data_IF_657786446103
#
_entry.id   IF_657786446103
#
_cell.length_a   1.000
_cell.length_b   1.000
_cell.length_c   1.000
_cell.angle_alpha   90.00
_cell.angle_beta   90.00
_cell.angle_gamma   90.00
#
_symmetry.space_group_name_H-M   'P 1'
#
loop_
_entity.id
_entity.type
_entity.pdbx_description
1 polymer ?
#
# COMPACT_ATOMS: atom_id res chain seq x y z
N UNK A 1 -18.07 3.25 0.05
CA UNK A 1 -16.81 3.19 0.47
C UNK A 1 -15.58 2.58 -0.36
N UNK A 2 -15.00 3.00 -0.78
CA UNK A 2 -13.70 2.02 -0.71
C UNK A 2 -12.29 2.18 -0.08
N UNK A 3 -12.45 1.16 0.30
CA UNK A 3 -11.22 0.94 1.12
C UNK A 3 -10.18 0.46 0.83
N UNK A 4 -8.84 0.51 1.68
CA UNK A 4 -7.73 -0.02 1.30
C UNK A 4 -7.07 -0.81 2.34
N UNK A 5 -6.60 -1.71 1.91
CA UNK A 5 -5.91 -2.92 2.75
C UNK A 5 -4.05 -2.67 2.28
N UNK A 6 -3.20 -1.66 3.11
CA UNK A 6 -2.28 -1.55 2.65
C UNK A 6 -1.16 -2.96 3.45
N UNK A 7 -0.53 -3.44 3.05
CA UNK A 7 0.50 -4.59 3.47
C UNK A 7 1.74 -4.09 3.78
N UNK A 8 2.44 -3.97 5.18
CA UNK A 8 3.56 -3.29 5.25
C UNK A 8 4.55 -4.31 5.86
N UNK A 9 5.10 -5.90 5.21
CA UNK A 9 5.87 -6.70 5.74
C UNK A 9 7.13 -6.11 6.53
N UNK A 10 7.16 -5.94 7.58
CA UNK A 10 8.75 -5.29 8.00
C UNK A 10 9.65 -6.01 7.79
N UNK A 11 9.81 -6.74 6.60
CA UNK A 11 11.08 -7.73 6.31
C UNK A 11 11.65 -6.86 5.05
N UNK A 12 12.74 -5.88 5.30
CA UNK A 12 13.14 -5.34 4.40
C UNK A 12 13.72 -6.20 3.36
N UNK A 13 12.98 -7.21 2.30
CA UNK A 13 13.76 -8.16 1.78
C UNK A 13 13.08 -8.66 0.60
N UNK A 14 11.55 -8.20 0.36
CA UNK A 14 10.64 -9.00 0.04
C UNK A 14 9.27 -7.73 -0.45
N UNK A 15 9.45 -6.64 -1.10
CA UNK A 15 8.93 -5.84 -1.81
C UNK A 15 8.47 -5.89 -3.34
N UNK A 16 7.37 -7.08 -3.17
CA UNK A 16 6.80 -7.28 -4.44
C UNK A 16 6.17 -8.08 -4.97
N UNK A 17 4.61 -8.32 -3.36
CA UNK A 17 3.35 -8.86 -4.18
C UNK A 17 2.19 -8.09 -3.54
N UNK A 18 1.74 -6.90 -3.79
CA UNK A 18 0.18 -6.80 -4.00
C UNK A 18 -0.55 -8.25 -4.72
N UNK A 19 -1.21 -8.66 -3.47
CA UNK A 19 -1.70 -10.27 -3.66
C UNK A 19 -3.39 -9.87 -4.09
N UNK A 20 -3.80 -8.28 -4.46
CA UNK A 20 -5.10 -8.37 -5.11
C UNK A 20 -5.33 -7.52 -6.36
N UNK A 21 -4.52 -7.88 -7.50
CA UNK A 21 -4.31 -7.33 -8.65
C UNK A 21 -4.41 -8.55 -9.33
N UNK A 22 -5.68 -9.64 -9.78
CA UNK A 22 -5.81 -10.31 -10.95
C UNK A 22 -5.97 -9.80 -12.22
N UNK A 23 -5.67 -8.76 -12.42
CA UNK A 23 -5.99 -8.67 -14.20
C UNK A 23 -4.45 -8.53 -14.90
N UNK A 24 -3.96 -8.89 -15.54
CA UNK A 24 -2.96 -8.67 -16.22
C UNK A 24 -2.97 -7.22 -17.12
N UNK A 25 -2.13 -6.62 -16.26
CA UNK A 25 -1.54 -5.08 -17.10
C UNK A 25 -1.01 -4.84 -18.29
N UNK A 26 -1.81 -5.24 -19.50
CA UNK A 26 -1.87 -5.52 -21.24
C UNK A 26 0.27 -4.22 -21.02
N UNK A 27 1.40 -4.88 -20.81
CA UNK A 27 2.65 -4.37 -21.02
C UNK A 27 2.18 -3.97 -22.21
N UNK A 28 1.72 -2.63 -22.15
CA UNK A 28 2.42 -1.56 -23.41
C UNK A 28 2.84 -0.28 -22.92
N UNK A 29 4.38 -0.09 -22.87
CA UNK A 29 4.98 0.76 -23.22
C UNK A 29 6.00 0.66 -21.34
N UNK A 30 7.45 0.17 -21.67
CA UNK A 30 8.45 0.79 -20.74
C UNK A 30 8.57 0.54 -19.08
N UNK A 31 9.25 -0.19 -18.58
CA UNK A 31 9.62 -0.16 -17.27
C UNK A 31 9.88 1.18 -16.55
N UNK A 32 9.19 1.54 -15.78
CA UNK A 32 9.12 2.79 -14.58
C UNK A 32 10.18 3.12 -13.55
N UNK A 33 11.33 2.24 -14.39
CA UNK A 33 12.98 2.20 -13.66
C UNK A 33 13.38 3.79 -13.60
N UNK A 34 13.38 4.12 -12.54
CA UNK A 34 13.76 5.41 -11.98
C UNK A 34 12.85 6.97 -12.18
N UNK A 35 11.85 6.86 -11.42
CA UNK A 35 11.50 8.63 -11.57
C UNK A 35 12.68 9.90 -11.61
N UNK A 36 13.76 9.29 -11.09
CA UNK A 36 14.34 10.40 -10.76
C UNK A 36 15.41 10.06 -12.13
N UNK A 37 15.57 9.12 -12.73
CA UNK A 37 16.31 9.41 -14.32
C UNK A 37 15.79 10.00 -15.05
N UNK A 38 14.40 9.93 -14.92
CA UNK A 38 13.27 11.13 -15.73
C UNK A 38 13.37 11.71 -15.81
N UNK A 39 13.46 12.45 -14.49
CA UNK A 39 13.54 13.72 -14.20
C UNK A 39 15.17 14.67 -14.47
N UNK A 40 16.32 13.65 -14.41
CA UNK A 40 17.39 13.84 -15.14
C UNK A 40 17.23 13.68 -16.21
N UNK A 41 17.03 13.53 -17.09
CA UNK A 41 16.86 13.30 -18.62
C UNK A 41 15.92 14.67 -19.19
N UNK A 42 15.14 15.08 -18.44
CA UNK A 42 14.72 16.72 -18.91
C UNK A 42 15.75 17.84 -18.90
N UNK A 43 16.67 17.39 -18.08
CA UNK A 43 18.11 18.61 -18.23
C UNK A 43 18.34 18.70 -19.24
N UNK A 44 18.74 17.20 -20.26
CA UNK A 44 19.56 17.23 -21.47
C UNK A 44 18.70 17.84 -22.52
N UNK A 45 17.38 18.33 -22.68
CA UNK A 45 16.08 18.96 -23.76
C UNK A 45 17.30 20.74 -23.99
N UNK A 46 17.46 20.92 -25.04
CA UNK A 46 17.56 22.35 -25.34
C UNK A 46 16.25 23.42 -25.16
N UNK A 47 16.34 24.08 -24.06
CA UNK A 47 14.57 24.90 -23.23
C UNK A 47 14.88 23.93 -21.64
N UNK A 48 15.72 23.25 -21.68
CA UNK A 48 15.46 22.83 -20.01
C UNK A 48 13.93 22.39 -19.90
N UNK A 49 13.59 21.72 -18.57
CA UNK A 49 12.50 21.31 -18.62
C UNK A 49 11.14 22.57 -18.57
N UNK A 50 11.43 23.66 -18.44
CA UNK A 50 10.29 25.12 -18.38
C UNK A 50 9.98 25.03 -20.24
N UNK A 51 11.08 25.00 -21.24
CA UNK A 51 10.49 24.89 -22.29
C UNK A 51 9.73 23.81 -22.93
N UNK A 52 10.03 22.99 -22.58
CA UNK A 52 9.71 21.43 -22.36
C UNK A 52 8.45 21.06 -22.12
N UNK A 53 7.81 21.59 -20.91
CA UNK A 53 6.64 21.57 -20.04
C UNK A 53 5.54 22.86 -20.93
N UNK A 54 6.29 24.12 -21.69
CA UNK A 54 5.12 24.86 -22.65
C UNK A 54 5.09 24.17 -23.70
N UNK A 55 6.01 23.50 -24.43
CA UNK A 55 5.45 22.78 -25.27
C UNK A 55 4.44 21.85 -25.47
N UNK A 56 4.01 21.52 -24.09
CA UNK A 56 2.89 20.05 -23.55
C UNK A 56 1.99 20.54 -23.79
N UNK A 57 1.35 22.09 -23.37
CA UNK A 57 0.98 23.29 -23.44
C UNK A 57 0.99 23.97 -21.72
N UNK A 58 1.83 23.82 -21.35
CA UNK A 58 2.42 24.69 -20.01
C UNK A 58 1.42 24.51 -18.92
N UNK A 59 0.80 25.33 -18.27
CA UNK A 59 -0.25 25.73 -17.24
C UNK A 59 -1.54 25.39 -17.89
N UNK A 60 -1.57 25.68 -19.01
CA UNK A 60 -3.01 25.56 -19.89
C UNK A 60 -3.75 24.23 -20.04
N UNK A 61 -2.93 23.32 -19.84
CA UNK A 61 -3.33 22.13 -19.37
C UNK A 61 -3.68 21.28 -18.08
N UNK A 62 -3.07 22.29 -16.85
CA UNK A 62 -3.97 22.23 -15.70
C UNK A 62 -5.02 22.56 -15.54
N UNK A 63 -6.32 21.45 -15.27
CA UNK A 63 -7.47 22.02 -15.17
C UNK A 63 -8.05 23.01 -14.25
N UNK A 64 -8.83 23.69 -13.87
CA UNK A 64 -9.29 24.28 -13.18
C UNK A 64 -9.34 24.23 -11.77
N UNK A 65 -9.18 22.75 -11.58
CA UNK A 65 -9.33 22.61 -9.84
C UNK A 65 -7.92 22.07 -9.41
N UNK A 66 -6.67 22.73 -10.46
CA UNK A 66 -5.15 23.06 -9.50
C UNK A 66 -4.21 21.71 -9.99
N UNK A 67 -3.42 21.64 -9.21
CA UNK A 67 -2.36 20.56 -9.13
C UNK A 67 -2.94 19.70 -7.53
N UNK A 68 -3.01 18.25 -7.70
CA UNK A 68 -3.52 17.53 -6.55
C UNK A 68 -2.62 16.64 -6.28
N UNK A 69 -1.83 16.44 -4.73
CA UNK A 69 -1.47 15.62 -4.12
C UNK A 69 -1.94 14.07 -3.93
N UNK A 70 -1.74 13.39 -4.69
CA UNK A 70 -2.52 12.11 -4.39
C UNK A 70 -1.44 11.08 -4.30
N UNK A 71 -2.26 9.58 -3.64
CA UNK A 71 -1.57 8.66 -3.59
C UNK A 71 -2.22 7.80 -4.56
N UNK A 72 -1.72 6.74 -5.40
CA UNK A 72 -2.25 5.76 -6.29
C UNK A 72 -1.99 4.29 -5.38
N UNK A 73 -3.67 4.24 -5.29
CA UNK A 73 -4.16 2.79 -4.35
C UNK A 73 -5.25 2.07 -5.11
N UNK A 74 -4.61 0.80 -5.76
CA UNK A 74 -5.42 0.31 -6.22
C UNK A 74 -5.43 0.49 -7.59
N UNK A 75 -6.74 0.61 -7.87
CA UNK A 75 -6.72 1.16 -9.56
C UNK A 75 -7.42 2.79 -9.46
N UNK A 76 -7.12 3.23 -8.28
CA UNK A 76 -7.98 5.06 -8.05
C UNK A 76 -6.53 5.70 -7.37
N UNK A 77 -6.69 7.17 -7.61
CA UNK A 77 -6.33 8.07 -7.13
C UNK A 77 -6.55 8.39 -5.86
N UNK A 78 -6.50 8.59 -4.42
CA UNK A 78 -6.83 8.68 -3.29
C UNK A 78 -6.27 10.74 -3.30
N UNK A 79 -6.86 11.54 -3.24
CA UNK A 79 -6.56 12.45 -3.04
C UNK A 79 -6.53 13.23 -1.58
N UNK A 80 -4.82 13.49 -1.29
CA UNK A 80 -4.50 13.68 0.21
C UNK A 80 -5.21 14.60 0.86
N UNK A 81 -5.35 16.01 0.16
CA UNK A 81 -5.74 17.06 0.54
C UNK A 81 -7.66 17.53 0.65
N UNK A 82 -8.29 16.35 1.27
CA UNK A 82 -9.76 16.37 1.06
C UNK A 82 -9.66 16.20 2.80
N UNK A 83 -9.04 15.08 2.94
CA UNK A 83 -9.18 14.76 4.22
C UNK A 83 -8.09 13.41 5.14
N UNK A 84 -7.87 14.03 6.17
CA UNK A 84 -6.89 12.97 6.79
C UNK A 84 -7.98 11.60 6.71
N UNK A 85 -7.14 10.35 6.16
CA UNK A 85 -7.27 9.36 6.21
C UNK A 85 -6.45 8.96 7.61
N UNK A 86 -7.57 7.74 8.04
CA UNK A 86 -7.36 7.00 9.30
C UNK A 86 -6.47 5.39 9.35
N UNK A 87 -5.90 5.14 9.49
CA UNK A 87 -5.08 3.74 9.47
C UNK A 87 -5.47 2.89 11.17
N UNK A 88 -6.02 1.95 10.48
CA UNK A 88 -6.09 1.16 11.79
C UNK A 88 -5.29 0.03 11.91
N UNK A 89 -4.13 0.18 12.86
CA UNK A 89 -3.31 -0.63 13.08
C UNK A 89 -3.35 -2.34 13.79
N UNK A 90 -3.47 -3.34 12.86
CA UNK A 90 -3.90 -4.94 13.71
C UNK A 90 -2.80 -5.51 13.82
N UNK A 91 -1.90 -6.21 14.76
CA UNK A 91 -1.03 -6.89 15.16
C UNK A 91 -1.63 -7.72 15.33
N UNK A 92 -1.26 -8.92 14.51
CA UNK A 92 -1.65 -10.29 14.43
C UNK A 92 -0.52 -11.12 15.07
N UNK A 93 -0.47 -11.16 16.51
CA UNK A 93 0.47 -11.79 17.40
C UNK A 93 -0.09 -13.27 17.78
N UNK A 94 0.47 -14.18 17.63
CA UNK A 94 -0.13 -15.75 18.14
C UNK A 94 0.18 -15.40 19.57
N UNK A 95 -0.28 -15.04 20.35
CA UNK A 95 -0.04 -15.14 21.79
C UNK A 95 0.01 -16.11 21.88
N UNK A 96 0.59 -17.35 23.26
CA UNK A 96 1.48 -18.51 22.80
C UNK A 96 0.52 -19.44 23.34
N UNK A 97 -0.85 -19.42 23.63
CA UNK A 97 -1.88 -20.33 24.41
C UNK A 97 -3.01 -20.78 24.28
N UNK A 98 -3.00 -20.35 22.84
CA UNK A 98 -4.64 -21.21 21.75
C UNK A 98 -4.53 -22.41 21.36
N UNK A 99 -4.71 -23.35 22.25
CA UNK A 99 -4.51 -25.11 21.89
C UNK A 99 -6.01 -25.25 20.55
N UNK A 100 -6.33 -24.40 20.28
CA UNK A 100 -7.90 -24.05 19.71
C UNK A 100 -7.68 -23.29 18.21
N UNK A 101 -6.84 -23.94 17.38
CA UNK A 101 -7.54 -23.82 16.05
C UNK A 101 -6.98 -22.54 15.13
N UNK A 102 -6.12 -22.87 14.12
CA UNK A 102 -5.51 -21.80 13.32
C UNK A 102 -6.98 -21.33 12.29
N UNK A 103 -8.19 -21.86 12.62
CA UNK A 103 -9.04 -21.30 11.82
C UNK A 103 -9.99 -19.95 12.95
N UNK A 104 -9.87 -20.07 14.56
CA UNK A 104 -10.22 -19.26 15.06
C UNK A 104 -9.49 -18.12 15.36
N UNK A 105 -8.23 -18.47 15.24
CA UNK A 105 -7.76 -16.80 15.05
C UNK A 105 -7.33 -16.19 13.63
N UNK A 106 -7.69 -17.00 12.31
CA UNK A 106 -7.85 -15.96 11.27
C UNK A 106 -9.20 -15.90 11.41
N UNK A 107 -10.73 -16.19 12.19
CA UNK A 107 -11.86 -15.64 12.00
C UNK A 107 -11.54 -14.19 13.15
N UNK A 108 -11.22 -14.25 14.04
CA UNK A 108 -10.94 -13.17 15.24
C UNK A 108 -9.76 -11.98 14.54
N UNK A 109 -8.93 -12.14 13.79
CA UNK A 109 -8.20 -11.00 13.07
C UNK A 109 -9.37 -10.29 11.81
N UNK A 110 -10.09 -11.10 11.14
CA UNK A 110 -10.82 -10.95 10.11
C UNK A 110 -12.14 -9.98 11.01
N UNK A 111 -12.54 -10.65 12.09
CA UNK A 111 -13.32 -10.10 12.40
C UNK A 111 -12.98 -8.20 13.38
N UNK A 112 -11.86 -8.32 13.56
CA UNK A 112 -11.42 -7.20 14.74
C UNK A 112 -11.38 -5.91 13.07
N UNK A 113 -11.02 -6.69 11.76
CA UNK A 113 -10.45 -5.99 10.75
C UNK A 113 -11.68 -5.38 10.08
N UNK A 114 -12.92 -6.10 10.16
CA UNK A 114 -14.56 -5.46 10.21
C UNK A 114 -14.55 -4.44 11.08
N UNK A 115 -14.68 -4.70 12.33
CA UNK A 115 -15.06 -3.96 13.40
C UNK A 115 -13.88 -2.82 12.81
N UNK A 116 -12.57 -2.48 12.85
CA UNK A 116 -11.80 -1.26 12.20
C UNK A 116 -12.85 -0.14 11.14
N UNK A 117 -12.99 -1.13 10.07
CA UNK A 117 -13.68 -0.65 9.17
C UNK A 117 -15.05 0.04 9.42
N UNK A 118 -15.82 -0.66 10.04
CA UNK A 118 -17.40 0.07 10.93
C UNK A 118 -17.08 1.21 11.69
N UNK A 119 -15.93 1.40 11.88
CA UNK A 119 -15.52 2.36 12.97
C UNK A 119 -14.93 3.60 12.44
N UNK A 120 -14.63 3.23 11.02
CA UNK A 120 -14.16 4.48 10.22
C UNK A 120 -12.53 4.57 9.67
N UNK A 121 -11.77 3.73 9.91
CA UNK A 121 -10.52 3.32 8.98
C UNK A 121 -10.70 3.40 7.83
N UNK A 122 -10.06 3.94 6.54
CA UNK A 122 -9.59 4.04 5.66
C UNK A 122 -8.56 2.85 5.14
N UNK A 123 -7.67 2.84 5.99
CA UNK A 123 -6.71 1.79 6.17
C UNK A 123 -6.83 1.03 6.87
N UNK A 124 -6.17 -0.38 6.67
CA UNK A 124 -5.93 -1.53 7.82
C UNK A 124 -4.40 -1.80 7.46
N UNK A 125 -3.14 -1.68 8.51
CA UNK A 125 -2.51 -2.08 8.77
C UNK A 125 -2.19 -3.25 9.43
N UNK A 126 -1.68 -4.52 9.07
CA UNK A 126 -1.69 -6.00 9.09
C UNK A 126 -0.37 -5.90 9.35
N UNK A 127 0.39 -6.65 10.41
CA UNK A 127 1.55 -6.60 11.00
C UNK A 127 1.44 -8.15 11.68
N UNK A 128 2.26 -9.15 11.20
CA UNK A 128 2.30 -10.46 12.13
C UNK A 128 3.54 -10.59 13.04
N UNK A 129 4.66 -9.84 12.54
CA UNK A 129 5.80 -9.66 13.50
C UNK A 129 5.48 -8.49 14.55
N UNK A 130 5.73 -9.01 15.67
CA UNK A 130 6.04 -8.11 16.72
C UNK A 130 7.13 -7.19 16.68
N UNK A 131 6.92 -5.90 16.93
CA UNK A 131 8.33 -4.61 16.61
C UNK A 131 8.58 -4.52 18.62
N UNK A 132 7.72 -5.15 19.53
CA UNK A 132 7.76 -4.61 20.84
C UNK A 132 9.53 -5.12 21.31
N UNK A 133 9.69 -4.08 22.60
CA UNK A 133 10.99 -4.62 22.83
C UNK A 133 11.06 -5.91 23.25
N UNK A 134 12.57 -6.29 23.03
CA UNK A 134 12.64 -8.13 23.23
C UNK A 134 12.14 -9.38 22.65
N UNK A 135 11.14 -8.74 21.54
CA UNK A 135 10.20 -9.93 20.82
C UNK A 135 11.32 -10.76 20.40
N UNK A 136 11.20 -11.88 20.29
CA UNK A 136 11.75 -12.88 19.13
C UNK A 136 10.74 -12.35 17.71
N UNK A 137 12.28 -12.52 17.01
CA UNK A 137 12.01 -12.68 15.62
C UNK A 137 11.40 -13.32 15.03
N UNK A 138 10.82 -14.14 14.28
CA UNK A 138 10.31 -14.88 13.28
C UNK A 138 10.87 -14.99 11.69
N UNK A 139 10.63 -15.91 11.44
CA UNK A 139 11.20 -16.50 10.33
C UNK A 139 10.26 -15.48 9.19
N UNK A 140 11.07 -15.20 7.89
CA UNK A 140 9.86 -14.25 6.69
C UNK A 140 9.00 -15.44 6.22
N UNK A 141 8.55 -16.69 6.27
CA UNK A 141 8.05 -18.05 5.89
C UNK A 141 7.14 -18.17 6.75
N UNK A 142 7.27 -17.92 8.52
CA UNK A 142 6.83 -17.74 9.29
C UNK A 142 5.87 -16.48 9.85
N UNK A 143 6.11 -15.49 9.22
CA UNK A 143 5.26 -14.21 8.88
C UNK A 143 4.17 -14.16 7.99
N UNK A 144 4.76 -15.19 6.97
CA UNK A 144 3.49 -14.92 5.51
C UNK A 144 2.52 -16.28 5.95
N UNK A 145 3.38 -17.28 6.96
CA UNK A 145 2.46 -18.31 7.05
C UNK A 145 0.94 -17.78 7.76
N UNK A 146 1.96 -16.59 8.97
CA UNK A 146 0.59 -16.00 9.42
C UNK A 146 -0.40 -15.02 8.75
N UNK A 147 0.42 -14.27 7.79
CA UNK A 147 -0.75 -13.14 7.13
C UNK A 147 -1.74 -13.88 5.77
N UNK A 148 -1.15 -14.68 5.28
CA UNK A 148 -1.81 -15.52 4.00
C UNK A 148 -3.40 -15.72 4.22
N UNK A 149 -3.33 -16.46 5.54
CA UNK A 149 -4.80 -16.52 5.90
C UNK A 149 -5.65 -15.65 6.14
N UNK A 150 -5.10 -15.14 6.54
CA UNK A 150 -5.86 -13.26 7.24
C UNK A 150 -6.15 -12.86 5.54
N UNK A 151 -5.01 -12.34 5.02
CA UNK A 151 -5.49 -11.52 3.77
C UNK A 151 -6.32 -12.49 2.79
N UNK A 152 -6.39 -13.57 2.32
CA UNK A 152 -7.33 -14.43 2.17
C UNK A 152 -8.81 -14.36 2.29
N UNK A 153 -9.20 -13.75 3.71
CA UNK A 153 -10.08 -14.22 3.95
C UNK A 153 -10.93 -12.66 4.65
N UNK A 154 -10.00 -11.66 4.04
CA UNK A 154 -10.62 -10.08 4.18
C UNK A 154 -10.30 -9.86 2.79
#
# INVERSE_FOLDING_TARGET
MSFAIFLLVSSATDLHRCLTCSTPIKRNTRPMRDIVAYWHFLSIYPGGIFESWEKLGGQSLIGKDGMKRVLPVGKSLWDWSVKTSVMGILNVTLDSFSDGGKYQFVEDVVSQARLMISQGADIIDIGAQSTRPMASRISPEEEHDRLIPVLKAI
#
